data_IF_898443131898
#
_entry.id   IF_898443131898
#
_cell.length_a   1.000
_cell.length_b   1.000
_cell.length_c   1.000
_cell.angle_alpha   90.00
_cell.angle_beta   90.00
_cell.angle_gamma   90.00
#
_symmetry.space_group_name_H-M   'P 1'
#
loop_
_entity.id
_entity.type
_entity.pdbx_description
1 polymer ?
#
# COMPACT_ATOMS: atom_id res chain seq x y z
N UNK A 1 -35.51 -28.06 17.60
CA UNK A 1 -34.17 -27.30 17.70
C UNK A 1 -34.31 -26.14 17.58
N UNK A 2 -33.91 -25.05 18.91
CA UNK A 2 -33.83 -24.27 18.52
C UNK A 2 -32.43 -23.36 18.14
N UNK A 3 -32.45 -22.72 17.03
CA UNK A 3 -31.03 -21.88 16.69
C UNK A 3 -31.14 -21.15 17.70
N UNK A 4 -30.02 -21.28 18.26
CA UNK A 4 -28.97 -20.57 19.02
C UNK A 4 -29.19 -18.83 18.14
N UNK A 5 -28.64 -18.15 18.72
CA UNK A 5 -28.62 -16.05 18.13
C UNK A 5 -27.38 -15.96 18.04
N UNK A 6 -26.87 -16.05 16.98
CA UNK A 6 -25.67 -15.50 16.88
C UNK A 6 -25.07 -14.32 17.81
N UNK A 7 -24.28 -14.17 18.51
CA UNK A 7 -23.73 -13.08 19.64
C UNK A 7 -23.55 -11.71 18.43
N UNK A 8 -24.24 -10.93 18.85
CA UNK A 8 -24.25 -9.21 18.36
C UNK A 8 -22.76 -9.03 18.26
N UNK A 9 -22.25 -8.27 17.46
CA UNK A 9 -20.95 -7.40 17.20
C UNK A 9 -21.20 -6.21 18.20
N UNK A 10 -20.54 -6.62 19.04
CA UNK A 10 -19.76 -5.60 20.04
C UNK A 10 -19.49 -3.98 19.56
N UNK A 11 -20.68 -4.05 20.02
CA UNK A 11 -20.18 -1.73 19.10
C UNK A 11 -19.08 -1.61 19.72
N UNK A 12 -17.73 -1.15 18.51
CA UNK A 12 -16.68 -0.33 18.97
C UNK A 12 -16.72 0.95 20.24
N UNK A 13 -15.91 0.88 21.12
CA UNK A 13 -15.66 1.74 22.46
C UNK A 13 -15.41 2.68 21.80
N UNK A 14 -16.56 3.74 22.22
CA UNK A 14 -15.90 5.17 21.60
C UNK A 14 -14.86 5.32 22.50
N UNK A 15 -13.78 5.99 22.55
CA UNK A 15 -12.59 6.73 22.73
C UNK A 15 -13.07 8.09 22.90
N UNK A 16 -13.59 8.07 24.23
CA UNK A 16 -13.55 9.93 24.51
C UNK A 16 -13.11 11.03 24.65
N UNK A 17 -13.31 11.86 23.81
CA UNK A 17 -12.41 12.59 23.12
C UNK A 17 -11.90 12.68 21.90
N UNK A 18 -12.20 11.09 21.16
CA UNK A 18 -11.59 11.16 20.11
C UNK A 18 -12.84 12.08 18.89
N UNK A 19 -12.18 12.97 17.68
CA UNK A 19 -13.06 13.03 16.67
C UNK A 19 -13.35 12.01 15.33
N UNK A 20 -14.40 11.65 15.33
CA UNK A 20 -15.14 10.87 14.28
C UNK A 20 -14.92 12.14 13.25
N UNK A 21 -14.39 11.00 12.01
CA UNK A 21 -14.58 11.46 10.77
C UNK A 21 -15.50 11.01 9.29
N UNK A 22 -15.88 11.89 8.76
CA UNK A 22 -16.66 11.38 7.60
C UNK A 22 -16.48 11.26 6.30
N UNK A 23 -15.57 10.50 5.97
CA UNK A 23 -14.47 10.11 4.62
C UNK A 23 -15.15 9.59 3.87
N UNK A 24 -15.58 10.08 2.80
CA UNK A 24 -15.72 9.72 1.15
C UNK A 24 -14.01 8.98 0.77
N UNK A 25 -14.49 7.99 0.67
CA UNK A 25 -13.08 7.34 -0.20
C UNK A 25 -13.36 6.80 -1.18
N UNK A 26 -12.49 7.34 -2.41
CA UNK A 26 -13.08 7.30 -4.10
C UNK A 26 -11.94 6.20 -4.50
N UNK A 27 -11.95 4.92 -5.00
CA UNK A 27 -10.98 4.70 -5.43
C UNK A 27 -11.64 3.37 -6.97
N UNK A 28 -10.82 3.06 -7.68
CA UNK A 28 -10.96 2.35 -9.11
C UNK A 28 -10.75 0.95 -8.61
N UNK A 29 -9.84 0.74 -7.73
CA UNK A 29 -9.71 -0.81 -7.33
C UNK A 29 -10.28 -1.06 -6.38
N UNK A 30 -10.30 -2.33 -5.54
CA UNK A 30 -10.67 -2.65 -4.40
C UNK A 30 -11.45 -4.34 -4.17
N UNK A 31 -11.78 -4.84 -2.99
CA UNK A 31 -11.83 -5.74 -2.17
C UNK A 31 -13.48 -5.84 -3.67
N UNK A 32 -13.54 -7.61 -4.13
CA UNK A 32 -12.96 -8.78 -4.46
C UNK A 32 -11.70 -8.57 -5.22
N UNK A 33 -11.50 -7.56 -6.00
CA UNK A 33 -9.92 -7.48 -6.32
C UNK A 33 -8.81 -8.16 -5.90
N UNK A 34 -7.80 -8.89 -6.54
CA UNK A 34 -6.97 -9.52 -5.77
C UNK A 34 -5.17 -8.35 -6.36
N UNK A 35 -4.99 -7.33 -5.72
CA UNK A 35 -4.07 -6.71 -5.90
C UNK A 35 -3.69 -6.02 -4.39
N UNK A 36 -2.16 -5.38 -4.39
CA UNK A 36 -1.13 -4.80 -3.45
C UNK A 36 -2.65 -3.56 -2.62
N UNK A 37 -2.88 -3.10 -3.83
CA UNK A 37 -4.00 -1.38 -3.30
C UNK A 37 -4.68 -1.59 -2.73
N UNK A 38 -5.81 -2.62 -3.30
CA UNK A 38 -7.13 -3.37 -2.80
C UNK A 38 -7.39 -3.87 -1.83
N UNK A 39 -5.88 -4.96 -1.59
CA UNK A 39 -5.79 -5.74 0.20
C UNK A 39 -5.35 -4.12 0.89
N UNK A 40 -4.35 -3.25 0.77
CA UNK A 40 -4.41 -2.22 1.37
C UNK A 40 -5.24 -1.36 1.75
N UNK A 41 -6.21 -1.04 0.90
CA UNK A 41 -7.28 -0.28 0.95
C UNK A 41 -8.12 -0.60 2.03
N UNK A 42 -8.92 -2.04 1.94
CA UNK A 42 -9.74 -2.57 2.21
C UNK A 42 -9.30 -2.65 3.82
N UNK A 43 -7.87 -3.19 4.01
CA UNK A 43 -7.42 -3.17 5.52
C UNK A 43 -7.81 -1.41 6.20
N UNK A 44 -7.18 -0.92 5.42
CA UNK A 44 -7.27 0.96 5.99
C UNK A 44 -8.65 1.09 6.07
N UNK A 45 -9.52 0.99 5.05
CA UNK A 45 -11.14 1.25 5.50
C UNK A 45 -11.16 0.56 6.63
N UNK A 46 -11.22 -1.05 6.99
CA UNK A 46 -11.90 -1.83 8.20
C UNK A 46 -11.55 -0.48 9.16
N UNK A 47 -10.23 -0.88 9.61
CA UNK A 47 -9.55 -0.24 11.22
C UNK A 47 -10.07 1.10 11.18
N UNK A 48 -10.33 2.33 10.03
CA UNK A 48 -10.99 3.35 10.11
C UNK A 48 -12.82 2.97 11.06
N UNK A 49 -13.05 2.06 10.50
CA UNK A 49 -14.48 2.24 10.66
C UNK A 49 -14.51 1.07 12.17
N UNK A 50 -13.86 0.62 12.54
CA UNK A 50 -13.48 -0.10 13.27
C UNK A 50 -12.88 0.93 14.58
N UNK A 51 -12.21 1.91 14.16
CA UNK A 51 -11.93 3.49 15.16
C UNK A 51 -13.16 4.16 15.49
N UNK A 52 -14.29 3.87 14.66
CA UNK A 52 -15.63 4.59 14.89
C UNK A 52 -15.86 5.26 13.63
N UNK A 53 -15.06 5.87 12.73
CA UNK A 53 -15.01 6.77 11.48
C UNK A 53 -16.27 6.38 10.51
N UNK A 54 -16.87 6.83 9.93
CA UNK A 54 -18.28 7.00 9.04
C UNK A 54 -17.92 6.84 7.33
N UNK A 55 -17.21 5.69 6.79
CA UNK A 55 -16.30 5.78 5.78
C UNK A 55 -17.70 5.27 4.29
N UNK A 56 -17.70 6.24 3.18
CA UNK A 56 -18.57 6.50 2.20
C UNK A 56 -17.63 5.78 1.10
N UNK A 57 -17.53 4.55 0.94
CA UNK A 57 -16.67 4.12 -0.47
C UNK A 57 -17.12 4.08 -1.91
N UNK A 58 -16.76 4.98 -2.73
CA UNK A 58 -17.34 4.86 -4.09
C UNK A 58 -16.07 4.41 -4.56
N UNK A 59 -16.46 2.99 -5.68
CA UNK A 59 -16.02 1.99 -6.41
C UNK A 59 -16.81 1.75 -7.72
N UNK A 60 -15.89 1.29 -8.52
CA UNK A 60 -16.63 0.81 -9.65
C UNK A 60 -17.42 -0.76 -9.51
N UNK A 61 -18.32 -0.81 -9.92
CA UNK A 61 -18.71 -2.12 -10.42
C UNK A 61 -18.11 -3.27 -11.00
N UNK A 62 -17.76 -4.03 -10.23
CA UNK A 62 -17.30 -5.25 -10.33
C UNK A 62 -17.76 -6.69 -11.06
N UNK A 63 -19.63 -6.69 -11.39
CA UNK A 63 -19.49 -7.11 -12.06
C UNK A 63 -21.39 -7.24 -12.10
N UNK A 64 -22.44 -8.05 -13.10
CA UNK A 64 -23.74 -8.07 -12.83
C UNK A 64 -24.51 -8.47 -11.65
N UNK A 65 -23.71 -9.47 -10.98
CA UNK A 65 -23.74 -9.55 -9.28
C UNK A 65 -23.40 -9.10 -8.32
N UNK A 66 -22.56 -8.02 -9.05
CA UNK A 66 -21.92 -7.26 -7.48
C UNK A 66 -23.00 -6.33 -6.76
N UNK A 67 -22.89 -6.62 -5.64
CA UNK A 67 -23.60 -5.69 -4.55
C UNK A 67 -22.98 -4.90 -3.60
N UNK A 68 -23.73 -3.75 -3.06
CA UNK A 68 -23.19 -3.27 -1.79
C UNK A 68 -23.04 -4.04 -0.91
N UNK A 69 -22.01 -3.76 -0.07
CA UNK A 69 -21.98 -4.09 1.48
C UNK A 69 -21.58 -3.68 2.62
N UNK A 70 -22.79 -3.08 2.61
CA UNK A 70 -23.51 -1.84 4.01
C UNK A 70 -23.37 -2.16 5.19
N UNK A 71 -22.67 -1.88 6.15
CA UNK A 71 -22.85 -2.13 7.42
C UNK A 71 -22.58 -0.67 8.57
N UNK A 72 -22.82 -0.56 9.84
CA UNK A 72 -22.36 0.46 10.58
C UNK A 72 -21.03 0.81 10.61
N UNK A 73 -21.13 2.12 10.20
CA UNK A 73 -19.99 3.53 9.84
C UNK A 73 -19.53 2.93 8.37
N UNK A 74 -20.20 1.83 7.38
CA UNK A 74 -19.77 1.96 6.49
C UNK A 74 -20.68 1.76 5.34
N UNK A 75 -20.42 2.59 4.30
CA UNK A 75 -21.80 2.30 3.59
C UNK A 75 -20.76 2.30 1.70
N UNK A 76 -21.42 1.40 0.83
CA UNK A 76 -20.69 1.69 -0.10
C UNK A 76 -21.78 2.03 -1.52
N UNK A 77 -20.75 3.05 -2.73
CA UNK A 77 -21.71 3.36 -3.94
C UNK A 77 -21.24 2.58 -5.16
N UNK A 78 -21.99 1.93 -5.62
CA UNK A 78 -21.35 0.98 -7.32
C UNK A 78 -21.36 2.56 -8.25
N UNK A 79 -20.02 2.79 -8.79
CA UNK A 79 -20.03 3.47 -10.01
C UNK A 79 -20.10 2.93 -11.23
N UNK A 80 -20.28 3.66 -12.16
CA UNK A 80 -20.30 3.21 -13.53
C UNK A 80 -18.49 2.83 -14.24
N UNK A 81 -18.09 1.57 -14.59
CA UNK A 81 -17.17 1.50 -15.50
C UNK A 81 -17.13 0.56 -16.26
N UNK A 82 -15.42 -0.17 -16.67
CA UNK A 82 -15.23 -0.53 -17.89
C UNK A 82 -13.76 -1.39 -17.27
N UNK A 83 -13.72 -2.83 -17.68
CA UNK A 83 -12.84 -3.93 -17.69
C UNK A 83 -11.43 -2.88 -18.74
N UNK A 84 -10.05 -3.35 -17.79
CA UNK A 84 -8.76 -2.93 -18.53
C UNK A 84 -8.72 -3.33 -19.33
N UNK A 85 -8.43 -2.93 -20.71
CA UNK A 85 -7.50 -4.13 -21.85
C UNK A 85 -6.31 -4.56 -21.31
N UNK A 86 -6.20 -5.76 -21.25
CA UNK A 86 -4.80 -6.49 -21.40
C UNK A 86 -4.41 -6.75 -19.40
N UNK A 87 -5.63 -6.37 -18.67
CA UNK A 87 -5.86 -6.26 -17.53
C UNK A 87 -7.29 -6.99 -16.84
N UNK A 88 -7.55 -8.01 -17.11
CA UNK A 88 -8.96 -8.73 -16.99
C UNK A 88 -9.81 -8.01 -15.67
N UNK A 89 -8.63 -7.95 -14.29
CA UNK A 89 -8.95 -8.14 -13.29
C UNK A 89 -9.09 -7.12 -12.69
N UNK A 90 -8.58 -6.19 -13.67
CA UNK A 90 -8.94 -4.77 -12.87
C UNK A 90 -9.86 -3.55 -13.85
N UNK A 91 -10.28 -2.54 -13.21
CA UNK A 91 -11.36 -1.76 -13.76
C UNK A 91 -10.81 -0.22 -13.58
N UNK A 92 -11.72 0.27 -15.01
CA UNK A 92 -11.66 2.34 -14.58
C UNK A 92 -12.92 2.41 -14.19
N UNK A 93 -12.77 3.31 -13.58
CA UNK A 93 -14.63 4.39 -13.66
C UNK A 93 -14.97 5.37 -14.45
N UNK A 94 -15.79 5.10 -14.87
CA UNK A 94 -16.22 6.31 -15.65
C UNK A 94 -16.19 8.00 -15.11
N UNK A 95 -15.91 8.84 -15.72
CA UNK A 95 -16.15 10.34 -15.60
C UNK A 95 -17.27 10.45 -14.56
N UNK A 96 -17.50 10.78 -13.43
CA UNK A 96 -18.59 11.33 -12.74
C UNK A 96 -18.93 12.29 -11.81
N UNK A 97 -17.93 13.43 -12.11
CA UNK A 97 -18.14 15.09 -11.90
C UNK A 97 -19.46 14.73 -11.03
N UNK A 98 -20.84 14.86 -12.03
CA UNK A 98 -22.20 15.28 -11.28
C UNK A 98 -22.49 14.43 -10.22
N UNK A 99 -22.20 13.07 -10.62
CA UNK A 99 -22.66 11.74 -9.68
C UNK A 99 -22.09 12.14 -8.28
N UNK A 100 -20.67 12.44 -7.86
CA UNK A 100 -20.26 12.47 -7.29
C UNK A 100 -20.40 13.67 -6.68
N UNK A 101 -20.53 15.01 -7.16
CA UNK A 101 -20.86 16.43 -6.70
C UNK A 101 -22.45 15.75 -5.66
N UNK A 102 -22.71 15.59 -6.08
CA UNK A 102 -24.71 15.33 -5.65
C UNK A 102 -23.95 14.05 -4.45
N UNK A 103 -23.59 13.25 -4.38
CA UNK A 103 -23.47 12.87 -2.98
C UNK A 103 -23.00 13.25 -2.22
N UNK A 104 -21.71 14.53 -2.16
CA UNK A 104 -21.15 15.32 -1.48
C UNK A 104 -21.82 16.07 -0.52
N UNK A 105 -22.45 16.74 -1.78
CA UNK A 105 -23.72 17.82 -1.08
C UNK A 105 -24.30 17.17 -0.30
N UNK A 106 -25.04 15.95 -0.26
CA UNK A 106 -25.77 15.08 0.14
C UNK A 106 -25.26 15.01 1.68
N UNK A 107 -24.36 14.31 1.40
CA UNK A 107 -23.24 13.65 2.60
C UNK A 107 -22.55 14.30 3.44
N UNK A 108 -22.31 15.38 2.96
CA UNK A 108 -21.16 16.22 3.51
C UNK A 108 -19.89 15.58 4.08
N UNK A 109 -19.23 14.84 3.64
CA UNK A 109 -18.29 14.08 4.15
C UNK A 109 -16.97 15.33 4.63
N UNK A 110 -16.54 14.88 5.80
CA UNK A 110 -15.41 16.42 6.04
C UNK A 110 -14.11 16.04 5.33
N UNK A 111 -13.95 14.51 4.63
CA UNK A 111 -12.25 15.05 3.74
C UNK A 111 -13.10 13.56 2.72
N UNK A 112 -12.85 13.72 1.58
CA UNK A 112 -12.61 13.34 0.34
C UNK A 112 -11.03 12.98 0.12
N UNK A 113 -11.25 10.91 0.30
CA UNK A 113 -9.64 10.34 0.50
C UNK A 113 -9.45 9.65 -1.38
N UNK A 114 -9.13 10.05 -2.03
CA UNK A 114 -8.65 9.45 -3.86
C UNK A 114 -7.64 8.82 -3.64
N UNK A 115 -7.91 7.32 -3.75
CA UNK A 115 -7.01 6.39 -3.93
C UNK A 115 -6.24 6.17 -4.78
N UNK A 116 -7.07 5.65 -5.93
CA UNK A 116 -6.36 6.15 -7.38
C UNK A 116 -6.83 6.99 -8.14
N UNK A 117 -5.46 7.01 -8.90
CA UNK A 117 -5.79 8.34 -9.61
C UNK A 117 -6.16 8.38 -11.49
N UNK A 118 -7.17 7.09 -11.48
CA UNK A 118 -8.41 7.44 -12.70
C UNK A 118 -9.39 7.94 -13.09
N UNK A 119 -10.26 8.55 -14.04
CA UNK A 119 -11.28 9.39 -14.33
C UNK A 119 -12.30 9.37 -13.49
N UNK A 120 -12.58 8.46 -12.69
CA UNK A 120 -13.04 8.62 -11.39
C UNK A 120 -12.72 9.11 -9.91
N UNK A 121 -10.97 8.79 -9.91
CA UNK A 121 -10.60 9.69 -8.91
C UNK A 121 -10.06 11.03 -8.99
N UNK A 122 -10.09 11.36 -10.94
CA UNK A 122 -10.28 13.19 -11.21
C UNK A 122 -11.61 13.35 -11.14
N UNK A 123 -12.62 12.51 -11.17
CA UNK A 123 -13.91 13.07 -11.12
C UNK A 123 -14.22 13.68 -9.45
N UNK A 124 -13.50 12.54 -8.54
CA UNK A 124 -13.97 13.11 -7.28
C UNK A 124 -12.73 14.60 -6.72
N UNK A 125 -11.82 14.73 -7.15
CA UNK A 125 -11.07 15.86 -6.98
C UNK A 125 -11.86 16.64 -7.30
N UNK A 126 -12.13 17.16 -8.91
CA UNK A 126 -13.16 18.11 -8.87
C UNK A 126 -14.35 18.49 -8.48
N UNK A 127 -14.89 17.58 -7.99
CA UNK A 127 -16.02 17.55 -7.60
C UNK A 127 -15.93 17.99 -5.64
N UNK A 128 -15.34 17.43 -5.76
CA UNK A 128 -14.77 17.94 -3.89
C UNK A 128 -14.19 19.17 -3.61
N UNK A 129 -13.37 19.76 -4.81
CA UNK A 129 -12.85 21.30 -4.72
C UNK A 129 -13.90 22.42 -5.37
N UNK A 130 -15.39 21.76 -6.36
CA UNK A 130 -16.41 23.13 -6.19
C UNK A 130 -17.22 22.97 -5.41
N UNK A 131 -16.83 21.96 -3.84
CA UNK A 131 -17.39 22.14 -2.82
C UNK A 131 -16.58 22.56 -1.36
N UNK A 132 -15.53 23.13 -1.81
CA UNK A 132 -14.68 23.78 -0.97
C UNK A 132 -14.02 22.34 0.13
N UNK A 133 -14.87 21.36 -0.87
CA UNK A 133 -13.81 19.72 0.68
C UNK A 133 -12.78 19.60 0.08
N UNK A 134 -12.16 19.37 1.71
CA UNK A 134 -10.09 19.11 1.46
C UNK A 134 -10.20 17.75 1.18
N UNK A 135 -9.33 17.18 -0.09
CA UNK A 135 -9.22 16.31 -0.54
C UNK A 135 -7.95 16.03 -0.39
N UNK A 136 -7.66 14.50 -0.39
CA UNK A 136 -6.21 13.87 0.17
C UNK A 136 -6.36 12.94 -1.30
N UNK A 137 -4.97 12.73 -1.26
CA UNK A 137 -4.80 11.43 -2.76
C UNK A 137 -3.71 10.65 -2.39
N UNK A 138 -3.38 9.54 -3.14
CA UNK A 138 -2.49 8.70 -2.72
C UNK A 138 -1.85 8.15 -3.91
N UNK A 139 -0.53 8.62 -3.55
CA UNK A 139 0.15 8.02 -4.83
C UNK A 139 0.71 6.51 -4.46
N UNK A 140 0.46 5.29 -4.85
CA UNK A 140 0.38 3.57 -4.79
C UNK A 140 1.00 3.17 -5.74
N UNK A 141 0.58 3.88 -7.09
CA UNK A 141 1.11 3.03 -8.26
C UNK A 141 2.37 3.49 -8.83
N UNK A 142 3.67 3.59 -9.06
CA UNK A 142 4.64 4.11 -9.83
C UNK A 142 4.56 3.26 -11.52
N UNK A 143 3.37 4.37 -12.06
CA UNK A 143 3.36 3.95 -13.39
C UNK A 143 4.77 4.76 -14.13
N UNK A 144 5.54 5.84 -13.33
CA UNK A 144 6.31 6.51 -14.04
C UNK A 144 7.57 5.36 -14.01
N UNK A 145 7.72 4.35 -13.20
CA UNK A 145 9.15 3.87 -13.47
C UNK A 145 8.71 2.27 -14.16
N UNK A 146 6.90 1.94 -14.16
CA UNK A 146 6.82 0.84 -15.45
C UNK A 146 6.72 1.20 -16.99
N UNK A 147 6.54 2.89 -16.59
CA UNK A 147 7.06 3.33 -18.31
C UNK A 147 8.22 3.08 -18.71
N UNK A 148 9.04 3.74 -18.04
CA UNK A 148 10.65 3.49 -18.52
C UNK A 148 10.91 2.29 -18.31
N UNK A 149 10.48 1.35 -17.61
CA UNK A 149 11.02 -0.20 -17.63
C UNK A 149 10.32 -0.98 -19.06
N UNK A 150 8.87 -0.21 -19.40
CA UNK A 150 8.32 -0.76 -20.50
C UNK A 150 8.27 -0.16 -21.72
N UNK A 151 9.69 0.64 -21.80
CA UNK A 151 9.77 1.39 -22.95
C UNK A 151 8.68 2.50 -23.61
N UNK A 152 7.65 2.92 -22.93
CA UNK A 152 6.63 3.56 -23.09
C UNK A 152 6.79 4.76 -23.71
N UNK A 153 8.11 5.66 -23.65
CA UNK A 153 8.31 6.94 -24.46
C UNK A 153 7.38 8.02 -24.52
N UNK A 154 6.59 8.69 -25.59
CA UNK A 154 5.91 9.68 -25.55
C UNK A 154 4.62 9.43 -24.33
N UNK A 155 4.25 9.13 -24.40
CA UNK A 155 3.02 7.98 -23.53
C UNK A 155 3.11 8.52 -22.15
N UNK A 156 4.27 8.38 -21.54
CA UNK A 156 4.97 8.58 -20.15
C UNK A 156 4.58 10.21 -20.07
N UNK A 157 5.36 10.45 -20.37
CA UNK A 157 5.22 12.16 -20.07
C UNK A 157 3.97 12.84 -19.94
N UNK A 158 2.81 12.23 -21.25
CA UNK A 158 1.49 12.66 -20.66
C UNK A 158 0.90 11.60 -19.21
N UNK A 159 1.07 10.79 -19.31
CA UNK A 159 0.53 10.35 -17.98
C UNK A 159 0.83 10.67 -16.64
N UNK A 160 2.55 11.21 -16.56
CA UNK A 160 3.11 11.98 -15.39
C UNK A 160 2.75 13.01 -15.59
N UNK A 161 2.35 13.84 -16.54
CA UNK A 161 1.42 15.69 -16.43
C UNK A 161 -0.01 15.56 -16.17
N UNK A 162 -0.48 14.00 -16.04
CA UNK A 162 -1.50 13.77 -15.47
C UNK A 162 -1.62 13.68 -14.62
N UNK A 163 -1.18 12.31 -13.46
CA UNK A 163 -0.37 12.51 -12.26
C UNK A 163 -0.41 13.97 -11.71
N UNK A 164 0.51 14.31 -12.01
CA UNK A 164 1.15 15.79 -11.09
C UNK A 164 0.19 16.83 -11.04
N UNK A 165 -0.67 16.79 -12.43
CA UNK A 165 -1.84 17.91 -12.28
C UNK A 165 -3.33 17.13 -11.32
N UNK A 166 -2.74 16.34 -10.95
CA UNK A 166 -4.12 15.58 -10.18
C UNK A 166 -3.47 15.80 -8.84
N UNK A 167 -2.45 14.86 -8.42
CA UNK A 167 -2.02 15.37 -6.78
C UNK A 167 -1.61 16.73 -6.72
N UNK A 168 -1.10 17.75 -7.63
CA UNK A 168 -1.04 19.27 -6.61
C UNK A 168 -1.76 19.69 -6.98
N UNK A 169 -3.61 19.24 -6.97
CA UNK A 169 -5.15 20.16 -6.82
C UNK A 169 -5.74 19.46 -5.55
N UNK A 170 -4.39 18.70 -4.94
CA UNK A 170 -5.09 17.79 -3.79
C UNK A 170 -4.60 19.02 -2.34
N UNK A 171 -4.89 18.53 -1.38
CA UNK A 171 -4.62 19.42 -0.56
C UNK A 171 -3.23 18.58 0.06
N UNK A 172 -2.64 17.47 0.31
CA UNK A 172 -1.71 16.38 0.18
C UNK A 172 -1.54 15.42 -0.32
N UNK A 173 -0.95 14.82 -0.77
CA UNK A 173 -0.60 13.61 -1.36
C UNK A 173 0.09 12.60 -0.55
N UNK A 174 -0.28 11.26 -0.12
CA UNK A 174 0.24 10.32 0.77
C UNK A 174 0.94 9.14 -0.32
N UNK A 175 2.00 9.08 0.10
CA UNK A 175 2.93 7.47 -0.23
C UNK A 175 3.26 7.47 0.63
N UNK A 176 3.63 5.89 0.21
CA UNK A 176 4.02 4.70 1.25
C UNK A 176 5.77 4.83 1.37
N UNK A 177 6.77 5.42 1.14
CA UNK A 177 8.14 5.08 0.98
C UNK A 177 8.86 7.23 1.06
N UNK A 178 9.47 7.42 2.29
CA UNK A 178 10.56 8.80 1.73
C UNK A 178 11.43 8.62 0.49
N UNK A 179 11.70 7.38 -0.16
CA UNK A 179 12.23 7.56 -1.40
C UNK A 179 11.78 8.30 -2.25
N UNK A 180 9.73 7.90 -2.45
CA UNK A 180 9.13 8.10 -3.43
C UNK A 180 9.01 9.92 -3.09
N UNK A 181 8.94 10.35 -1.53
CA UNK A 181 8.91 11.70 -1.53
C UNK A 181 9.85 12.24 -2.56
N UNK A 182 10.87 12.00 -2.07
CA UNK A 182 12.15 13.01 -2.80
C UNK A 182 12.07 13.14 -4.33
N UNK A 183 11.60 11.78 -5.21
CA UNK A 183 11.22 11.16 -6.26
C UNK A 183 10.34 12.66 -6.92
N UNK A 184 9.21 12.44 -5.85
CA UNK A 184 7.74 13.23 -6.36
C UNK A 184 8.42 14.48 -5.87
N UNK A 185 9.18 15.71 -5.34
CA UNK A 185 9.36 16.52 -5.59
C UNK A 185 10.06 17.30 -6.12
N UNK A 186 11.06 16.28 -6.63
CA UNK A 186 12.31 16.40 -8.13
C UNK A 186 11.35 16.52 -9.34
N UNK A 187 10.02 16.05 -9.15
CA UNK A 187 9.23 15.97 -10.73
C UNK A 187 8.50 17.05 -10.65
N UNK A 188 8.32 17.93 -9.56
CA UNK A 188 7.67 19.09 -8.71
C UNK A 188 6.23 18.72 -8.50
N UNK A 189 5.96 17.28 -7.72
CA UNK A 189 4.81 17.18 -6.72
C UNK A 189 4.68 18.51 -5.74
N UNK A 190 3.75 19.20 -5.44
CA UNK A 190 3.60 19.85 -3.93
C UNK A 190 2.75 18.75 -3.04
N UNK A 191 3.47 19.58 -1.99
CA UNK A 191 2.73 18.77 -0.30
C UNK A 191 2.15 17.10 -1.08
N UNK A 192 3.75 16.45 -0.63
CA UNK A 192 4.14 15.01 -0.60
C UNK A 192 4.29 14.46 1.30
N UNK A 193 3.45 13.61 1.73
CA UNK A 193 4.13 13.36 2.78
C UNK A 193 4.01 11.60 2.63
N UNK A 194 4.59 11.31 3.58
CA UNK A 194 4.62 9.66 4.02
C UNK A 194 3.50 9.57 4.59
N UNK A 195 2.44 8.03 4.25
CA UNK A 195 1.61 7.06 4.84
C UNK A 195 2.01 5.83 4.78
N UNK A 196 3.48 5.75 5.57
CA UNK A 196 3.64 3.65 5.09
C UNK A 196 2.64 2.67 5.65
N UNK A 197 3.53 2.04 5.29
CA UNK A 197 2.12 0.75 5.23
C UNK A 197 2.06 -0.53 6.91
N UNK A 198 1.30 -0.79 7.44
CA UNK A 198 0.95 -1.35 8.29
C UNK A 198 1.53 -3.09 7.67
N UNK A 199 1.67 -3.76 8.87
CA UNK A 199 1.92 -5.24 8.89
C UNK A 199 1.34 -5.98 10.29
N UNK A 200 0.42 -7.01 10.07
CA UNK A 200 -0.03 -8.14 10.35
C UNK A 200 1.55 -9.13 11.58
N UNK A 201 1.75 -8.50 12.66
CA UNK A 201 2.75 -9.31 13.29
C UNK A 201 2.52 -10.63 13.75
N UNK A 202 0.85 -10.59 13.71
CA UNK A 202 0.47 -11.78 14.35
C UNK A 202 0.05 -13.31 13.71
N UNK A 203 -0.28 -12.48 12.36
CA UNK A 203 0.06 -13.56 10.90
C UNK A 203 1.53 -13.56 10.87
N UNK A 204 2.47 -12.92 10.60
CA UNK A 204 3.45 -12.96 10.19
C UNK A 204 4.43 -13.03 11.02
N UNK A 205 4.60 -14.32 11.61
CA UNK A 205 5.22 -14.87 13.31
C UNK A 205 6.05 -16.16 12.90
N UNK A 206 7.37 -15.54 13.45
CA UNK A 206 8.85 -16.57 13.59
C UNK A 206 8.01 -18.28 14.13
N UNK A 207 6.77 -17.95 15.04
CA UNK A 207 6.34 -19.15 15.71
C UNK A 207 5.44 -20.37 14.16
N UNK A 208 5.78 -19.50 13.43
CA UNK A 208 4.69 -20.16 12.24
C UNK A 208 5.25 -21.48 11.15
N UNK A 209 6.90 -21.02 11.76
CA UNK A 209 7.57 -22.20 11.32
C UNK A 209 6.71 -23.51 11.15
N UNK A 210 6.66 -24.40 9.90
CA UNK A 210 6.57 -25.62 9.48
C UNK A 210 7.55 -26.61 9.06
N UNK A 211 7.66 -27.51 10.22
CA UNK A 211 8.98 -28.51 9.77
C UNK A 211 8.41 -29.58 8.48
N UNK A 212 6.58 -29.36 8.48
CA UNK A 212 6.23 -30.64 7.76
C UNK A 212 6.52 -29.88 6.15
N UNK A 213 6.15 -28.34 6.02
CA UNK A 213 6.78 -28.10 4.88
C UNK A 213 8.03 -27.81 4.65
N UNK A 214 8.87 -28.21 5.60
CA UNK A 214 10.69 -28.00 5.17
C UNK A 214 10.87 -29.34 4.74
N UNK A 215 10.38 -30.19 5.60
CA UNK A 215 9.93 -31.99 4.88
C UNK A 215 10.07 -31.83 3.20
N UNK A 216 8.48 -31.65 3.22
CA UNK A 216 8.34 -31.45 1.69
C UNK A 216 8.84 -30.88 0.82
N UNK A 217 9.91 -29.58 0.99
CA UNK A 217 11.29 -29.25 0.58
C UNK A 217 12.06 -30.01 0.22
N UNK A 218 12.22 -31.34 1.15
CA UNK A 218 13.67 -32.14 1.17
C UNK A 218 14.45 -31.55 2.04
N UNK A 219 14.39 -30.71 3.06
CA UNK A 219 15.10 -29.91 3.75
C UNK A 219 14.81 -30.24 5.85
N UNK A 220 16.08 -30.48 6.46
CA UNK A 220 16.00 -30.52 7.87
C UNK A 220 15.70 -29.09 8.52
N UNK A 221 15.64 -29.22 9.47
CA UNK A 221 15.71 -28.29 10.68
C UNK A 221 16.56 -27.12 10.80
N UNK A 222 17.88 -27.58 10.35
CA UNK A 222 19.19 -27.07 10.13
C UNK A 222 19.93 -26.83 9.03
N UNK A 223 19.21 -27.35 7.65
CA UNK A 223 19.28 -26.79 6.62
C UNK A 223 19.22 -25.54 5.89
N UNK A 224 19.89 -24.97 5.47
CA UNK A 224 19.35 -23.30 4.78
C UNK A 224 18.37 -23.11 3.72
N UNK A 225 17.21 -22.37 3.76
CA UNK A 225 16.31 -22.27 3.21
C UNK A 225 16.55 -20.77 2.40
N UNK A 226 16.90 -20.52 1.39
CA UNK A 226 16.47 -19.25 0.48
C UNK A 226 15.43 -19.26 -0.04
N UNK A 227 14.50 -17.54 0.60
CA UNK A 227 13.33 -17.59 0.09
C UNK A 227 12.67 -16.59 -0.64
N UNK A 228 12.30 -16.28 -1.35
CA UNK A 228 11.76 -15.12 -2.71
C UNK A 228 10.28 -15.44 -2.33
N UNK A 229 9.69 -14.46 -2.62
CA UNK A 229 8.25 -14.26 -2.18
C UNK A 229 8.04 -12.66 -3.30
N UNK A 230 7.12 -13.06 -4.46
CA UNK A 230 6.37 -11.95 -4.93
C UNK A 230 6.22 -12.54 -6.44
N UNK A 231 5.61 -11.06 -7.08
CA UNK A 231 5.29 -11.59 -8.64
C UNK A 231 6.97 -12.03 -9.06
N UNK A 232 6.59 -13.32 -9.58
CA UNK A 232 7.57 -13.98 -11.16
C UNK A 232 7.74 -12.94 -12.05
N UNK A 233 8.11 -12.10 -12.18
CA UNK A 233 8.24 -10.91 -13.41
C UNK A 233 10.00 -10.14 -13.73
N UNK A 234 9.64 -9.81 -14.74
CA UNK A 234 11.38 -9.28 -14.63
C UNK A 234 11.51 -8.22 -13.97
N UNK A 235 10.70 -7.32 -13.67
CA UNK A 235 11.00 -6.28 -12.83
C UNK A 235 11.19 -6.29 -11.17
N UNK A 236 11.45 -7.61 -11.17
CA UNK A 236 11.77 -8.12 -9.35
C UNK A 236 13.09 -9.11 -9.95
N UNK A 237 13.36 -8.95 -11.31
CA UNK A 237 15.12 -9.24 -10.79
C UNK A 237 15.01 -10.83 -10.52
N UNK A 238 14.68 -11.56 -10.57
CA UNK A 238 14.66 -13.01 -9.99
C UNK A 238 15.67 -13.74 -10.53
N UNK A 239 16.44 -13.19 -11.46
CA UNK A 239 17.32 -13.93 -12.12
C UNK A 239 18.66 -13.64 -11.59
N UNK A 240 18.80 -12.96 -10.83
CA UNK A 240 19.74 -12.20 -9.84
C UNK A 240 19.60 -12.65 -8.32
N UNK A 241 18.62 -12.95 -7.89
CA UNK A 241 18.40 -14.00 -6.78
C UNK A 241 18.59 -15.14 -7.00
N UNK A 242 18.97 -15.74 -8.03
CA UNK A 242 18.91 -17.38 -8.51
C UNK A 242 20.32 -17.02 -8.73
N UNK A 243 21.09 -16.45 -9.59
CA UNK A 243 22.25 -16.06 -9.32
C UNK A 243 23.12 -16.47 -8.07
N UNK A 244 22.87 -15.31 -7.15
CA UNK A 244 23.44 -15.92 -5.87
C UNK A 244 23.26 -16.32 -5.21
N UNK A 245 21.36 -17.14 -5.38
CA UNK A 245 21.80 -19.13 -4.88
C UNK A 245 22.76 -19.65 -5.33
N UNK A 246 23.06 -19.79 -6.68
CA UNK A 246 24.23 -20.74 -7.30
C UNK A 246 25.65 -20.34 -6.81
N UNK A 247 25.70 -19.22 -6.13
CA UNK A 247 26.82 -18.99 -5.37
C UNK A 247 26.92 -19.74 -3.62
N UNK A 248 25.69 -18.86 -3.16
CA UNK A 248 25.55 -20.05 -2.23
C UNK A 248 25.80 -21.82 -2.46
N UNK A 249 25.10 -22.69 -3.33
CA UNK A 249 25.78 -23.65 -3.43
C UNK A 249 26.87 -24.21 -3.48
N UNK A 250 27.84 -23.50 -4.40
CA UNK A 250 28.79 -23.75 -4.38
C UNK A 250 29.61 -24.23 -2.81
N UNK A 251 29.09 -23.54 -1.74
CA UNK A 251 29.33 -23.95 -0.62
C UNK A 251 28.77 -24.26 0.17
N UNK A 252 27.56 -24.63 0.04
CA UNK A 252 26.49 -25.23 0.79
C UNK A 252 25.84 -25.73 -0.24
N UNK A 253 26.05 -27.03 -0.70
CA UNK A 253 25.48 -27.78 -1.84
C UNK A 253 24.04 -28.26 -1.39
N UNK A 254 23.70 -28.04 0.36
CA UNK A 254 22.40 -28.73 0.27
C UNK A 254 21.02 -27.50 0.96
N UNK A 255 21.65 -26.40 0.61
CA UNK A 255 20.84 -25.56 0.61
C UNK A 255 19.73 -25.63 0.15
N UNK A 256 18.56 -24.51 -0.05
CA UNK A 256 17.73 -24.98 -0.88
C UNK A 256 17.22 -23.46 -1.31
N UNK A 257 16.25 -23.15 -2.43
CA UNK A 257 16.02 -22.32 -2.76
C UNK A 257 14.18 -22.24 -3.20
N UNK A 258 13.36 -21.62 -2.38
CA UNK A 258 11.69 -21.74 -2.41
C UNK A 258 11.20 -20.18 -2.85
N UNK A 259 10.94 -20.69 -4.01
CA UNK A 259 10.20 -18.89 -4.86
C UNK A 259 8.65 -19.07 -4.57
N UNK A 260 7.87 -18.37 -4.33
CA UNK A 260 6.63 -17.86 -3.49
C UNK A 260 5.66 -16.97 -4.65
N UNK A 261 5.55 -17.52 -5.41
CA UNK A 261 4.31 -16.03 -6.15
C UNK A 261 4.22 -17.06 -7.43
N UNK A 262 3.26 -16.01 -8.47
CA UNK A 262 2.73 -16.16 -10.04
C UNK A 262 3.11 -15.17 -10.50
N UNK A 263 3.40 -15.43 -12.36
CA UNK A 263 4.23 -14.65 -13.01
C UNK A 263 4.58 -14.98 -14.29
N UNK A 264 4.13 -14.17 -14.84
CA UNK A 264 4.81 -14.28 -16.73
C UNK A 264 6.62 -15.35 -16.81
N UNK A 265 7.43 -15.10 -15.85
CA UNK A 265 8.14 -15.44 -16.26
C UNK A 265 8.06 -17.22 -15.29
N UNK A 266 7.43 -17.43 -14.65
CA UNK A 266 7.26 -18.56 -14.02
C UNK A 266 7.85 -19.65 -14.60
N UNK A 267 6.75 -20.34 -15.61
CA UNK A 267 6.94 -21.18 -16.46
C UNK A 267 8.78 -21.71 -17.42
N UNK A 268 9.39 -20.33 -17.40
CA UNK A 268 10.03 -20.26 -18.29
C UNK A 268 11.46 -20.50 -16.95
N UNK A 269 11.38 -19.93 -15.61
CA UNK A 269 12.86 -19.89 -14.52
C UNK A 269 12.62 -21.47 -14.42
N UNK A 270 11.10 -21.91 -13.63
CA UNK A 270 11.14 -23.41 -13.70
C UNK A 270 11.81 -24.33 -14.30
N UNK A 271 11.26 -24.45 -15.70
CA UNK A 271 11.98 -25.03 -16.78
C UNK A 271 13.49 -24.70 -16.58
N UNK A 272 14.29 -24.17 -16.43
CA UNK A 272 15.85 -23.50 -16.89
C UNK A 272 16.21 -24.36 -15.08
N UNK A 273 15.27 -24.28 -14.06
CA UNK A 273 16.16 -24.87 -13.05
C UNK A 273 15.09 -25.02 -11.65
N UNK A 274 14.91 -26.68 -12.61
CA UNK A 274 14.42 -27.69 -11.82
C UNK A 274 14.11 -28.43 -10.39
N UNK A 275 15.71 -27.79 -10.02
CA UNK A 275 15.98 -28.31 -8.60
C UNK A 275 15.56 -27.17 -7.79
N UNK A 276 14.89 -26.21 -8.24
CA UNK A 276 14.39 -25.09 -7.65
C UNK A 276 12.60 -25.64 -6.71
N UNK A 277 12.40 -25.12 -5.99
CA UNK A 277 11.23 -24.95 -5.59
C UNK A 277 10.45 -24.05 -5.64
N UNK A 278 9.31 -24.30 -6.57
CA UNK A 278 8.15 -23.35 -6.90
C UNK A 278 7.06 -23.59 -6.82
N UNK A 279 6.31 -22.85 -5.41
CA UNK A 279 5.39 -22.88 -4.85
C UNK A 279 3.85 -22.51 -5.18
N UNK A 280 4.33 -21.32 -6.00
CA UNK A 280 2.82 -21.10 -6.74
C UNK A 280 2.34 -19.74 -5.77
N UNK A 281 1.36 -19.13 -5.92
CA UNK A 281 0.60 -18.42 -5.02
C UNK A 281 0.58 -18.98 -4.09
N UNK A 282 0.28 -18.21 -2.88
CA UNK A 282 0.21 -18.45 -1.46
C UNK A 282 -0.75 -16.70 -0.55
N UNK A 283 -1.30 -17.53 0.45
CA UNK A 283 -1.99 -16.59 0.91
C UNK A 283 -2.53 -16.43 2.36
N UNK A 284 -2.55 -15.76 2.88
CA UNK A 284 -2.69 -15.43 4.79
C UNK A 284 -2.22 -16.96 5.43
N UNK A 285 -2.29 -17.63 6.17
CA UNK A 285 -1.70 -18.50 6.65
C UNK A 285 -0.72 -19.30 6.20
N UNK A 286 -0.73 -20.12 4.82
CA UNK A 286 -0.17 -20.39 3.87
C UNK A 286 1.06 -19.74 3.35
N UNK A 287 1.07 -18.54 3.42
CA UNK A 287 1.75 -17.31 2.97
C UNK A 287 2.74 -17.51 4.42
N UNK A 288 2.36 -17.13 5.71
CA UNK A 288 2.87 -16.84 6.59
C UNK A 288 3.63 -18.33 6.97
N UNK A 289 3.08 -18.99 7.01
CA UNK A 289 4.12 -20.57 7.15
C UNK A 289 5.31 -20.65 5.96
N UNK A 290 5.23 -19.83 4.73
CA UNK A 290 6.53 -20.08 3.77
C UNK A 290 7.16 -19.39 4.49
N UNK A 291 6.86 -17.87 4.52
CA UNK A 291 8.06 -17.12 5.23
C UNK A 291 8.89 -17.69 6.61
N UNK A 292 8.01 -18.00 7.44
CA UNK A 292 8.39 -18.56 8.45
C UNK A 292 9.19 -19.75 8.11
N UNK A 293 8.92 -20.34 7.40
CA UNK A 293 10.00 -21.74 7.38
C UNK A 293 11.18 -21.24 6.75
N UNK A 294 11.46 -20.48 5.80
CA UNK A 294 12.59 -19.58 5.69
C UNK A 294 13.93 -19.27 6.19
N UNK A 295 15.01 -18.72 5.78
CA UNK A 295 16.10 -18.66 6.92
C UNK A 295 16.75 -17.51 5.87
N UNK A 296 16.38 -17.32 4.81
CA UNK A 296 17.59 -16.05 4.32
C UNK A 296 16.37 -15.57 3.42
N UNK A 297 15.64 -14.32 3.21
CA UNK A 297 14.79 -13.58 2.31
C UNK A 297 15.61 -13.14 1.33
N UNK A 298 15.65 -13.29 -0.24
CA UNK A 298 16.56 -12.14 -1.27
C UNK A 298 15.12 -11.55 -2.42
N UNK A 299 15.95 -10.11 -1.90
CA UNK A 299 14.77 -9.32 -2.77
C UNK A 299 15.77 -8.18 -3.62
N UNK A 300 15.67 -8.18 -4.79
CA UNK A 300 16.45 -7.36 -5.87
C UNK A 300 15.83 -6.66 -6.47
N UNK A 301 14.34 -6.38 -6.13
CA UNK A 301 13.18 -5.73 -6.95
C UNK A 301 13.80 -4.47 -7.57
N UNK A 302 13.50 -4.34 -8.59
CA UNK A 302 13.96 -2.77 -9.29
C UNK A 302 12.90 -1.90 -9.44
N UNK A 303 11.58 -2.44 -9.36
CA UNK A 303 10.54 -1.66 -9.36
C UNK A 303 9.37 -1.56 -8.22
N UNK A 304 9.62 -0.85 -7.26
CA UNK A 304 8.24 -1.01 -5.84
C UNK A 304 7.59 0.41 -5.68
N UNK A 305 7.06 0.59 -4.96
CA UNK A 305 6.40 1.84 -4.89
C UNK A 305 5.99 1.63 -2.80
N UNK A 306 6.47 0.27 -2.65
CA UNK A 306 6.60 0.09 -1.15
C UNK A 306 7.03 -1.20 -0.94
N UNK A 307 7.01 -2.08 -1.48
CA UNK A 307 7.63 -3.71 -0.98
C UNK A 307 7.31 -4.11 0.23
N UNK A 308 6.01 -4.85 0.21
CA UNK A 308 4.92 -5.25 1.40
C UNK A 308 5.83 -6.43 1.75
N UNK A 309 6.17 -7.43 1.38
CA UNK A 309 6.99 -8.75 1.59
C UNK A 309 8.43 -8.16 2.29
N UNK A 310 9.07 -7.49 2.20
CA UNK A 310 9.84 -6.47 3.51
C UNK A 310 9.68 -7.03 4.33
N UNK A 311 8.38 -6.25 4.78
CA UNK A 311 8.12 -6.06 6.62
C UNK A 311 6.99 -7.48 6.63
N UNK A 312 6.71 -7.99 5.77
CA UNK A 312 6.51 -9.86 5.81
C UNK A 312 7.48 -10.67 6.43
N UNK A 313 8.96 -10.37 5.47
CA UNK A 313 10.10 -11.22 5.76
C UNK A 313 10.54 -10.42 6.77
N UNK A 314 10.66 -9.51 7.51
CA UNK A 314 10.85 -8.76 8.37
C UNK A 314 10.20 -9.31 9.76
N UNK A 315 8.44 -9.59 9.65
CA UNK A 315 7.74 -9.82 10.66
C UNK A 315 7.97 -11.53 11.13
N UNK A 316 8.18 -12.01 9.96
CA UNK A 316 8.46 -13.41 10.40
C UNK A 316 10.01 -14.33 10.65
N UNK A 317 11.06 -13.20 10.47
CA UNK A 317 12.02 -13.22 11.47
C UNK A 317 13.19 -13.98 10.34
N UNK A 318 13.34 -13.86 8.86
CA UNK A 318 14.32 -14.30 8.37
C UNK A 318 15.37 -12.77 8.17
N UNK A 319 16.36 -13.58 7.97
CA UNK A 319 17.47 -12.77 7.56
C UNK A 319 17.44 -11.94 6.05
N UNK A 320 17.59 -10.81 5.85
CA UNK A 320 17.26 -10.34 4.46
C UNK A 320 18.11 -9.47 4.04
N UNK A 321 18.34 -9.47 2.21
CA UNK A 321 19.35 -9.30 1.16
C UNK A 321 18.41 -8.76 0.70
N UNK A 322 18.31 -7.34 0.47
CA UNK A 322 17.42 -6.14 -0.34
C UNK A 322 18.24 -5.10 -0.90
N UNK A 323 17.66 -4.35 -2.49
CA UNK A 323 18.38 -3.36 -2.58
C UNK A 323 18.05 -2.55 -1.32
N UNK A 324 18.88 -1.16 -1.38
CA UNK A 324 18.39 -0.10 -0.37
C UNK A 324 17.48 0.87 -0.81
N UNK A 325 16.15 0.53 -1.05
CA UNK A 325 15.34 1.03 -2.21
C UNK A 325 13.59 0.83 -1.23
N UNK A 326 13.20 1.86 -1.50
CA UNK A 326 11.55 1.93 -0.56
C UNK A 326 11.52 0.85 0.71
N UNK A 327 10.94 0.10 1.08
CA UNK A 327 10.97 -0.37 2.22
C UNK A 327 11.60 -0.74 3.12
N UNK A 328 12.42 -1.21 1.84
CA UNK A 328 14.00 -2.07 2.97
C UNK A 328 14.70 -0.97 3.50
N UNK A 329 14.83 0.36 2.06
CA UNK A 329 15.83 1.94 2.62
C UNK A 329 14.62 2.23 3.99
N UNK A 330 13.78 2.15 4.11
CA UNK A 330 12.92 3.23 5.32
C UNK A 330 13.17 2.46 6.49
N UNK A 331 12.92 1.39 6.30
CA UNK A 331 13.49 0.48 7.74
C UNK A 331 14.31 -0.68 8.08
N UNK A 332 14.72 -0.72 7.67
CA UNK A 332 16.60 -1.17 7.92
C UNK A 332 17.45 -0.73 7.26
N UNK A 333 18.30 -1.29 8.29
CA UNK A 333 19.47 -0.47 8.33
C UNK A 333 20.70 -1.60 8.01
N UNK A 334 21.61 -0.90 7.10
CA UNK A 334 22.89 -2.03 6.92
C UNK A 334 23.94 -2.30 8.16
N UNK A 335 23.82 -3.70 7.75
CA UNK A 335 24.82 -4.58 9.09
C UNK A 335 24.41 -4.62 10.41
N UNK A 336 22.75 -4.06 10.21
CA UNK A 336 22.17 -4.09 11.68
C UNK A 336 21.16 -4.65 11.97
N UNK A 337 20.12 -4.59 10.73
CA UNK A 337 18.91 -5.54 10.78
C UNK A 337 18.64 -6.03 9.06
N UNK A 338 19.57 -5.67 8.40
CA UNK A 338 19.96 -6.23 7.08
C UNK A 338 21.08 -5.74 6.68
N UNK A 339 21.26 -7.06 5.44
CA UNK A 339 22.33 -6.40 3.72
C UNK A 339 21.77 -5.79 3.58
N UNK A 340 21.88 -4.19 2.61
CA UNK A 340 21.26 -3.35 1.60
C UNK A 340 22.60 -2.89 1.03
N UNK A 341 22.60 -3.98 -0.07
CA UNK A 341 23.55 -3.48 -1.39
C UNK A 341 22.91 -2.45 -2.16
N UNK A 342 23.71 -1.87 -2.53
CA UNK A 342 23.38 -0.14 -3.23
C UNK A 342 22.54 -0.87 -4.61
N UNK A 343 21.46 0.42 -5.07
CA UNK A 343 20.19 -0.06 -5.76
C UNK A 343 20.86 -0.14 -7.51
N UNK A 344 20.90 -1.28 -7.45
CA UNK A 344 21.44 -2.17 -9.40
C UNK A 344 22.93 -2.54 -8.98
N UNK A 345 23.51 -2.67 -7.71
CA UNK A 345 24.82 -2.72 -7.52
C UNK A 345 24.71 -4.75 -7.24
N UNK A 346 24.78 -5.32 -8.40
CA UNK A 346 24.62 -7.00 -8.56
C UNK A 346 25.51 -7.55 -8.14
N UNK A 347 26.95 -7.28 -8.19
CA UNK A 347 27.78 -7.81 -7.26
C UNK A 347 27.84 -8.20 -5.98
N UNK A 348 27.58 -6.62 -5.31
CA UNK A 348 27.33 -6.48 -4.33
C UNK A 348 26.42 -7.32 -3.54
N UNK A 349 24.90 -7.12 -4.10
CA UNK A 349 24.30 -8.47 -3.57
C UNK A 349 24.43 -9.88 -3.66
N UNK A 350 24.72 -9.96 -4.66
CA UNK A 350 25.99 -11.84 -4.71
C UNK A 350 26.72 -12.15 -3.32
N UNK A 351 27.83 -10.76 -2.78
CA UNK A 351 28.80 -10.81 -1.84
C UNK A 351 27.88 -10.76 -1.07
N UNK A 352 26.93 -10.05 -0.29
CA UNK A 352 26.12 -9.63 0.73
C UNK A 352 25.34 -10.92 1.29
N UNK A 353 24.72 -11.66 -0.22
CA UNK A 353 24.08 -12.91 0.10
C UNK A 353 24.99 -14.10 0.81
N UNK A 354 25.90 -14.39 -0.39
CA UNK A 354 27.09 -15.18 0.64
C UNK A 354 27.58 -15.44 1.36
N UNK A 355 28.13 -14.10 2.08
CA UNK A 355 28.49 -13.67 3.39
C UNK A 355 27.47 -13.80 4.20
N UNK A 356 26.30 -13.80 4.56
CA UNK A 356 25.27 -13.85 5.38
C UNK A 356 24.52 -15.34 5.15
N UNK A 357 24.83 -16.21 4.22
CA UNK A 357 24.58 -17.23 3.91
C UNK A 357 25.20 -18.39 4.84
N UNK A 358 26.80 -17.79 4.76
CA UNK A 358 28.04 -18.76 5.60
C UNK A 358 28.07 -18.47 7.14
N UNK A 359 27.02 -17.33 7.47
CA UNK A 359 26.94 -17.28 8.55
C UNK A 359 25.76 -16.92 9.54
N UNK A 360 25.79 -17.77 10.47
CA UNK A 360 24.04 -18.25 11.01
C UNK A 360 23.97 -17.71 11.70
N UNK A 361 24.61 -17.25 12.78
CA UNK A 361 24.80 -16.62 14.34
C UNK A 361 24.30 -15.09 13.47
N UNK A 362 25.22 -14.22 12.59
CA UNK A 362 25.09 -13.18 11.98
C UNK A 362 23.34 -12.92 11.72
N UNK A 363 23.37 -13.95 10.91
CA UNK A 363 21.62 -14.16 10.11
C UNK A 363 20.56 -14.15 11.33
N UNK A 364 20.91 -14.77 12.14
CA UNK A 364 19.76 -14.76 13.49
C UNK A 364 19.98 -13.03 13.95
N UNK A 365 20.79 -13.04 14.65
CA UNK A 365 21.20 -11.77 14.76
C UNK A 365 20.59 -10.28 14.39
N UNK A 366 20.60 -10.54 12.87
CA UNK A 366 20.04 -9.19 12.13
C UNK A 366 18.69 -9.36 12.06
N UNK A 367 18.02 -10.81 11.92
CA UNK A 367 17.03 -11.38 11.84
C UNK A 367 15.83 -10.87 12.93
N UNK A 368 16.65 -11.46 14.04
CA UNK A 368 15.73 -10.54 15.53
C UNK A 368 15.57 -8.98 15.23
N UNK A 369 17.00 -8.34 15.04
CA UNK A 369 16.47 -7.02 14.70
C UNK A 369 15.63 -6.20 13.96
N UNK A 370 15.81 -6.89 12.66
CA UNK A 370 14.14 -6.54 12.04
C UNK A 370 13.47 -6.85 12.28
N UNK A 371 13.09 -8.15 12.61
CA UNK A 371 11.91 -7.95 13.49
C UNK A 371 11.26 -7.01 14.72
N UNK A 372 12.06 -6.89 15.57
CA UNK A 372 12.29 -5.75 15.84
C UNK A 372 11.68 -4.34 16.05
N UNK A 373 12.21 -4.38 14.34
CA UNK A 373 11.44 -2.68 13.44
C UNK A 373 10.29 -3.22 13.12
N UNK A 374 10.20 -4.20 12.74
CA UNK A 374 8.48 -4.91 12.13
C UNK A 374 7.35 -5.02 13.16
N UNK A 375 7.79 -4.71 14.17
CA UNK A 375 6.52 -4.84 15.60
C UNK A 375 5.99 -3.08 16.01
N UNK A 376 6.71 -2.18 15.26
CA UNK A 376 6.42 -0.47 14.96
C UNK A 376 5.55 -0.58 13.59
N UNK A 377 6.12 -1.17 12.81
CA UNK A 377 4.85 -1.07 11.74
C UNK A 377 4.07 -1.68 11.50
N UNK A 378 3.06 -1.07 12.90
CA UNK A 378 1.78 -1.73 12.74
C UNK A 378 0.57 -1.07 11.95
N UNK A 379 -0.61 -1.64 11.80
CA UNK A 379 -1.60 -0.76 11.05
C UNK A 379 -2.19 -0.17 11.58
N UNK A 380 -2.12 -0.01 13.41
CA UNK A 380 -2.63 0.83 14.29
C UNK A 380 -2.34 1.87 14.33
N UNK A 381 -0.56 2.39 13.89
CA UNK A 381 0.58 3.22 13.65
C UNK A 381 -0.15 4.03 12.10
N UNK A 382 -0.10 3.30 11.35
CA UNK A 382 -0.62 3.86 10.22
C UNK A 382 -2.34 4.65 10.35
N UNK A 383 -3.43 3.81 10.60
CA UNK A 383 -4.83 4.36 10.99
C UNK A 383 -4.40 5.87 11.71
N UNK A 384 -3.61 5.27 13.19
CA UNK A 384 -2.96 7.10 13.54
C UNK A 384 -2.97 8.03 12.66
N UNK A 385 -1.63 7.52 12.20
CA UNK A 385 -0.98 9.10 11.07
C UNK A 385 -2.50 9.14 10.38
N UNK A 386 -3.59 8.69 9.63
CA UNK A 386 -4.58 8.95 8.77
C UNK A 386 -5.39 10.13 9.83
N UNK A 387 -5.86 9.47 10.89
CA UNK A 387 -6.74 10.46 11.66
C UNK A 387 -5.85 11.55 12.25
N UNK A 388 -4.82 11.66 11.76
CA UNK A 388 -3.57 12.75 12.22
C UNK A 388 -4.10 14.14 10.76
N UNK A 389 -4.02 12.88 9.98
CA UNK A 389 -3.84 14.22 8.94
C UNK A 389 -5.38 14.47 9.02
N UNK A 390 -6.18 13.69 8.92
CA UNK A 390 -7.77 14.01 8.82
C UNK A 390 -8.05 15.21 9.62
N UNK A 391 -7.48 15.28 10.49
CA UNK A 391 -8.07 16.46 11.61
C UNK A 391 -7.00 17.58 11.30
N UNK A 392 -5.76 17.34 10.71
CA UNK A 392 -5.02 18.59 10.33
C UNK A 392 -5.64 19.48 8.97
N UNK A 393 -6.01 18.54 7.86
CA UNK A 393 -6.97 19.17 6.91
C UNK A 393 -8.10 19.77 7.21
N UNK A 394 -9.16 19.19 7.83
CA UNK A 394 -10.36 19.22 8.15
C UNK A 394 -10.59 20.56 9.44
N UNK A 395 -9.63 20.77 9.57
CA UNK A 395 -10.00 22.04 10.98
C UNK A 395 -9.04 23.15 10.03
N UNK A 396 -8.02 23.07 9.11
CA UNK A 396 -7.50 24.13 8.59
C UNK A 396 -8.99 25.00 7.33
N UNK A 397 -9.39 23.91 7.10
CA UNK A 397 -10.92 24.46 6.14
C UNK A 397 -11.59 24.96 6.93
N UNK A 398 -12.08 24.43 8.41
CA UNK A 398 -13.38 25.20 8.74
C UNK A 398 -13.06 27.17 9.46
N UNK A 399 -11.37 26.69 9.75
CA UNK A 399 -10.94 28.28 10.14
C UNK A 399 -11.11 28.97 8.93
N UNK A 400 -10.59 28.57 7.80
CA UNK A 400 -11.02 29.45 6.41
C UNK A 400 -12.17 30.11 5.91
N UNK A 401 -12.80 29.30 5.99
CA UNK A 401 -14.34 29.50 5.82
C UNK A 401 -15.42 30.07 6.94
N UNK A 402 -14.71 29.81 8.50
CA UNK A 402 -15.18 31.10 9.19
C UNK A 402 -14.54 32.27 8.66
N UNK A 403 -13.46 32.83 8.76
CA UNK A 403 -12.76 33.98 8.50
C UNK A 403 -13.34 34.65 7.26
N UNK A 404 -13.35 33.42 5.88
CA UNK A 404 -14.16 33.67 4.74
C UNK A 404 -16.02 34.41 5.40
N UNK A 405 -16.62 33.44 5.72
CA UNK A 405 -17.69 34.43 6.72
C UNK A 405 -18.13 35.72 7.36
N UNK A 406 -16.66 35.62 8.03
CA UNK A 406 -16.77 37.03 8.89
C UNK A 406 -16.42 38.42 8.00
N UNK A 407 -15.79 37.88 7.26
CA UNK A 407 -14.91 39.04 6.13
C UNK A 407 -15.86 39.61 5.28
N UNK A 408 -17.00 38.06 5.12
CA UNK A 408 -18.54 38.64 4.30
C UNK A 408 -19.54 39.44 5.08
N UNK A 409 -19.84 38.99 6.38
CA UNK A 409 -20.60 40.11 7.47
C UNK A 409 -19.90 40.98 7.38
N UNK A 410 -18.83 41.12 7.09
CA UNK A 410 -17.99 42.87 7.68
C UNK A 410 -18.31 43.53 6.55
N UNK A 411 -18.73 43.20 5.06
CA UNK A 411 -18.91 43.51 4.07
C UNK A 411 -20.53 44.09 3.60
N UNK A 412 -21.12 42.40 4.06
CA UNK A 412 -22.78 43.47 4.07
C UNK A 412 -22.61 44.64 5.13
N UNK A 413 -22.13 44.73 6.49
CA UNK A 413 -22.24 45.29 7.49
C UNK A 413 -21.87 47.23 7.02
N UNK A 414 -20.91 47.07 6.18
CA UNK A 414 -20.18 48.29 5.46
C UNK A 414 -21.56 48.77 4.27
N UNK A 415 -21.48 48.12 3.49
CA UNK A 415 -22.67 48.19 2.64
C UNK A 415 -23.96 48.51 2.88
N UNK A 416 -24.37 48.22 4.30
CA UNK A 416 -25.35 48.93 4.56
C UNK A 416 -25.69 50.03 5.47
N UNK A 417 -24.58 50.36 6.24
CA UNK A 417 -24.22 51.39 6.51
C UNK A 417 -23.89 52.77 5.29
N UNK A 418 -22.96 52.11 3.92
CA UNK A 418 -23.30 53.12 2.95
C UNK A 418 -24.47 53.53 2.04
N UNK A 419 -25.73 52.53 2.05
CA UNK A 419 -27.07 52.69 1.79
C UNK A 419 -27.38 53.51 2.61
N UNK A 420 -27.65 53.32 3.98
CA UNK A 420 -28.30 54.73 5.02
C UNK A 420 -27.44 55.81 5.25
N UNK A 421 -26.22 56.22 4.84
CA UNK A 421 -25.45 57.66 4.72
C UNK A 421 -26.37 57.81 3.13
N UNK A 422 -26.32 57.40 2.16
CA UNK A 422 -26.86 58.39 1.20
C UNK A 422 -28.36 57.94 1.03
N UNK A 423 -29.27 57.76 2.10
CA UNK A 423 -30.79 57.66 2.37
C UNK A 423 -31.04 58.91 3.24
N UNK A 424 -29.91 59.93 3.37
CA UNK A 424 -29.86 60.96 4.01
C UNK A 424 -29.04 62.08 3.32
#
# INVERSE_FOLDING_TARGET
>A
MRSNPKPNPISPARIPGRRIFKVAVVTETYFPEINGVAKTLHRMVNDLVDRGHDILLFRPRQGLKDSVNDRRGYREVLMAGCRIPMYSDMRFGFPAKRILKRHFKKERPDIVHVVTEGPLGWSAVRAARDLGIPVISDFRTNFHSYTEYYKVGFAGKVVGNYLKRLHNRTAITLTPSQDLVEDLFKQGYDNVRVVSRGIDTDLFHPSKRDLSLRKEWGVNKDQLVVLYVGRIAAEKNIELSIQAFRKIQESNPNAKMVLVGEGPLKDTLENKNPDLIFCGLKKGEELAKHYASGDLFLFPSMTETFGNVVLEAMASGLGLIAYKYAAANSYLEHGVSAFLPGFGKKQEFIDMTCFLSNNAVLRKKIAAKARKKAMDCTWEKVAQSLENIYSEYSISMNYLEEQANEKINFLRIVESRSQIERAF
#
